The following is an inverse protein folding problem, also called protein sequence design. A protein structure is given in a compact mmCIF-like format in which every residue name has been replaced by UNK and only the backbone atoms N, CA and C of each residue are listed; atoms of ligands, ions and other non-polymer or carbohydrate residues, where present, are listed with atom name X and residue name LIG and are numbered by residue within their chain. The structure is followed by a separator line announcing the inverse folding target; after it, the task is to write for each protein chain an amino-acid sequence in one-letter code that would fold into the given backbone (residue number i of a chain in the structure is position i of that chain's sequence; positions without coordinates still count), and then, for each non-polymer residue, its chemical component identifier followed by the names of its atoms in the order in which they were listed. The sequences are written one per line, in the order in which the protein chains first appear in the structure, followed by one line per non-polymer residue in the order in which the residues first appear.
data_IF_243528106420
#
_entry.id   IF_243528106420
#
_cell.length_a   1.000
_cell.length_b   1.000
_cell.length_c   1.000
_cell.angle_alpha   90.00
_cell.angle_beta   90.00
_cell.angle_gamma   90.00
#
_symmetry.space_group_name_H-M   'P 1'
#
loop_
_entity.id
_entity.type
_entity.pdbx_description
1 polymer ?
#
# COMPACT_ATOMS: atom_id res chain seq x y z
N UNK A 1 -19.44 6.54 3.37
CA UNK A 1 -19.59 6.17 2.38
C UNK A 1 -19.00 7.28 0.88
N UNK A 2 -18.00 6.72 0.19
CA UNK A 2 -17.11 6.10 0.17
C UNK A 2 -15.31 6.76 0.68
N UNK A 3 -14.53 6.46 1.91
CA UNK A 3 -13.58 6.94 1.98
C UNK A 3 -12.78 5.70 2.16
N UNK A 4 -11.73 6.21 0.92
CA UNK A 4 -10.58 5.46 0.86
C UNK A 4 -9.30 5.62 1.75
N UNK A 5 -8.52 4.87 1.89
CA UNK A 5 -7.03 5.43 2.84
C UNK A 5 -6.37 4.93 1.79
N UNK A 6 -5.31 5.41 1.82
CA UNK A 6 -3.82 5.07 1.27
C UNK A 6 -2.60 4.98 1.99
N UNK A 7 -2.24 4.00 2.48
CA UNK A 7 -1.18 4.14 3.79
C UNK A 7 -0.20 3.61 2.98
N UNK A 8 1.12 3.70 3.06
CA UNK A 8 2.28 3.44 3.08
C UNK A 8 3.91 4.41 2.90
N UNK A 9 4.67 3.99 1.89
CA UNK A 9 5.86 4.98 1.77
C UNK A 9 5.63 5.92 0.59
N UNK A 10 6.74 5.93 -0.45
CA UNK A 10 6.85 6.68 -1.42
C UNK A 10 5.94 6.25 -2.85
N UNK A 11 5.82 4.73 -2.81
CA UNK A 11 5.29 4.10 -3.65
C UNK A 11 3.13 4.29 -3.05
N UNK A 12 3.28 4.57 -1.94
CA UNK A 12 1.77 5.15 -1.52
C UNK A 12 1.04 6.53 -1.91
N UNK A 13 3.13 7.47 -1.58
CA UNK A 13 2.34 8.97 -2.06
C UNK A 13 2.67 8.72 -3.69
N UNK A 14 2.88 8.22 -4.35
CA UNK A 14 2.84 8.79 -6.25
C UNK A 14 1.72 8.11 -6.19
N UNK A 15 1.04 6.80 -5.44
CA UNK A 15 -0.38 6.06 -5.69
C UNK A 15 -1.79 7.14 -5.59
N UNK A 16 -1.26 7.63 -4.38
CA UNK A 16 -2.23 8.68 -3.60
C UNK A 16 -2.57 10.37 -4.92
N UNK A 17 -1.44 10.47 -5.25
CA UNK A 17 -1.20 11.98 -6.43
C UNK A 17 -2.25 11.06 -6.93
N UNK A 18 -2.07 10.25 -8.09
CA UNK A 18 -2.44 9.56 -9.37
C UNK A 18 -4.03 9.24 -9.31
N UNK A 19 -4.34 8.66 -8.29
CA UNK A 19 -5.56 8.62 -7.25
C UNK A 19 -6.78 9.74 -7.17
N UNK A 20 -5.87 10.68 -6.61
CA UNK A 20 -6.69 11.69 -6.23
C UNK A 20 -6.85 12.36 -7.51
N UNK A 21 -5.48 13.05 -8.55
CA UNK A 21 -6.15 13.55 -9.30
C UNK A 21 -7.30 12.95 -10.23
N UNK A 22 -7.35 11.89 -10.17
CA UNK A 22 -8.67 11.42 -10.99
C UNK A 22 -10.16 11.04 -10.39
N UNK A 23 -10.21 10.99 -9.05
CA UNK A 23 -11.09 10.02 -8.05
C UNK A 23 -11.82 11.56 -7.04
N UNK A 24 -12.78 11.87 -7.81
CA UNK A 24 -13.70 13.24 -7.24
C UNK A 24 -14.11 13.28 -5.35
N UNK A 25 -14.11 11.94 -4.97
CA UNK A 25 -14.23 11.87 -3.65
C UNK A 25 -12.79 11.90 -2.50
N UNK A 26 -11.76 11.57 -3.29
CA UNK A 26 -10.55 12.00 -2.95
C UNK A 26 -10.31 10.51 -1.34
N UNK A 27 -8.81 10.01 -1.85
CA UNK A 27 -8.45 9.15 -0.34
C UNK A 27 -8.33 9.92 0.56
N UNK A 28 -8.24 9.68 2.04
CA UNK A 28 -7.14 9.48 2.83
C UNK A 28 -5.82 9.41 2.69
N UNK A 29 -4.75 10.18 3.00
CA UNK A 29 -3.65 9.71 2.72
C UNK A 29 -2.91 9.70 4.13
N UNK A 30 -2.31 8.67 4.13
CA UNK A 30 -1.38 8.54 5.34
C UNK A 30 0.11 7.88 4.85
N UNK A 31 0.67 8.63 3.79
CA UNK A 31 1.96 7.73 3.40
C UNK A 31 3.23 8.94 3.18
N UNK A 32 4.23 8.90 3.56
CA UNK A 32 5.34 9.24 3.51
C UNK A 32 6.95 8.87 3.05
N UNK A 33 7.57 9.84 1.87
CA UNK A 33 8.67 9.17 2.06
C UNK A 33 9.10 8.44 2.56
N UNK A 34 9.74 7.10 2.20
CA UNK A 34 11.33 6.36 2.63
C UNK A 34 10.50 5.31 3.93
N UNK A 35 9.40 5.76 4.26
CA UNK A 35 8.60 5.02 5.26
C UNK A 35 9.16 3.30 5.45
N UNK A 36 9.68 2.76 6.18
CA UNK A 36 9.42 1.50 6.67
C UNK A 36 8.14 1.07 7.42
N UNK A 37 7.94 -0.18 7.86
CA UNK A 37 6.77 -0.92 8.38
C UNK A 37 7.32 -0.77 9.83
N UNK A 38 8.10 -0.05 10.27
CA UNK A 38 8.47 0.22 11.84
C UNK A 38 7.85 1.89 11.92
N UNK A 39 8.04 2.32 11.28
CA UNK A 39 7.28 3.71 11.07
C UNK A 39 6.12 4.13 10.92
N UNK A 40 5.44 3.62 10.21
CA UNK A 40 4.40 3.35 9.83
C UNK A 40 3.49 2.61 11.12
N UNK A 41 3.75 1.56 11.76
CA UNK A 41 3.50 1.31 12.77
C UNK A 41 2.75 2.38 13.62
N UNK A 42 3.63 3.33 14.00
CA UNK A 42 3.55 4.03 15.18
C UNK A 42 2.94 5.19 15.07
N UNK A 43 2.12 5.84 13.56
CA UNK A 43 1.35 6.50 13.24
C UNK A 43 -0.20 6.03 13.59
N UNK A 44 -0.25 7.17 14.04
CA UNK A 44 -2.01 7.44 14.33
C UNK A 44 -2.91 7.15 13.32
N UNK A 45 -3.49 6.01 13.61
CA UNK A 45 -4.71 5.99 12.74
C UNK A 45 -5.88 6.76 12.82
N UNK A 46 -6.57 6.87 11.78
CA UNK A 46 -7.94 7.93 11.72
C UNK A 46 -8.96 6.90 12.36
N UNK A 47 -9.53 7.48 13.24
CA UNK A 47 -10.56 6.89 13.88
C UNK A 47 -11.86 6.85 13.21
N UNK A 48 -11.54 5.82 11.75
CA UNK A 48 -12.89 5.56 11.29
C UNK A 48 -12.79 4.46 10.44
N UNK A 49 -14.14 4.01 9.87
CA UNK A 49 -14.03 2.81 8.77
C UNK A 49 -13.81 2.85 7.46
N UNK A 50 -12.78 2.70 6.91
CA UNK A 50 -12.72 2.87 5.56
C UNK A 50 -13.89 1.90 4.47
N UNK A 51 -14.11 2.36 3.36
CA UNK A 51 -14.41 1.56 2.01
C UNK A 51 -13.74 0.64 1.82
N UNK A 52 -12.81 1.12 1.35
CA UNK A 52 -11.18 0.62 0.76
C UNK A 52 -10.15 1.17 1.64
N UNK A 53 -8.72 0.04 1.33
CA UNK A 53 -7.63 0.62 1.54
C UNK A 53 -6.93 0.32 0.34
N UNK A 54 -5.88 1.31 0.18
CA UNK A 54 -4.60 0.25 -0.63
C UNK A 54 -3.15 0.88 -0.12
N UNK A 55 -2.03 -0.15 0.46
CA UNK A 55 -1.20 -0.51 1.19
C UNK A 55 -0.09 -0.24 0.51
N UNK A 56 0.75 0.04 0.40
CA UNK A 56 1.98 0.32 -0.58
C UNK A 56 3.15 0.44 0.44
N UNK A 57 3.80 -0.67 1.40
CA UNK A 57 4.65 -0.59 2.22
C UNK A 57 5.52 -1.89 1.90
N UNK A 58 6.44 -1.64 2.65
CA UNK A 58 7.59 -3.09 2.70
C UNK A 58 8.71 -2.01 1.91
N UNK A 59 8.81 -1.82 0.88
CA UNK A 59 9.67 -1.96 -0.25
C UNK A 59 11.15 -0.86 0.54
N UNK A 60 11.27 -0.26 1.61
CA UNK A 60 11.84 0.34 2.56
C UNK A 60 12.58 -0.75 3.67
N UNK A 61 11.92 -2.30 3.98
CA UNK A 61 12.66 -2.83 4.90
C UNK A 61 12.99 -4.09 4.00
N UNK A 62 14.17 -4.45 5.34
CA UNK A 62 14.67 -5.71 4.89
C UNK A 62 13.34 -6.88 5.02
N UNK A 63 13.15 -7.92 4.28
CA UNK A 63 12.80 -8.93 4.08
C UNK A 63 12.78 -9.84 5.12
N UNK A 64 11.35 -10.46 5.64
CA UNK A 64 11.98 -11.67 6.08
C UNK A 64 10.54 -11.66 7.88
N UNK A 65 10.70 -12.50 8.57
CA UNK A 65 9.56 -12.86 9.57
C UNK A 65 9.09 -11.16 10.87
N UNK A 66 10.00 -10.40 10.60
CA UNK A 66 10.24 -9.53 11.61
C UNK A 66 9.17 -8.31 10.46
N UNK A 67 9.51 -8.24 9.15
CA UNK A 67 8.62 -7.20 8.34
C UNK A 67 7.29 -8.07 8.55
N UNK A 68 6.99 -9.05 8.44
CA UNK A 68 5.84 -10.25 8.47
C UNK A 68 4.57 -9.47 9.61
N UNK A 69 5.56 -9.84 10.96
CA UNK A 69 4.96 -9.27 11.68
C UNK A 69 4.15 -7.76 11.86
N UNK A 70 4.85 -7.05 11.28
CA UNK A 70 4.71 -5.66 11.08
C UNK A 70 3.72 -5.30 10.31
N UNK A 71 3.47 -5.95 9.43
CA UNK A 71 2.48 -5.71 8.57
C UNK A 71 1.06 -6.54 8.82
N UNK A 72 1.58 -7.69 9.42
CA UNK A 72 -0.08 -8.25 10.23
C UNK A 72 -0.18 -6.97 11.30
N UNK A 73 0.32 -6.64 12.25
CA UNK A 73 0.04 -5.62 13.03
C UNK A 73 -0.51 -4.47 12.34
N UNK A 74 0.09 -3.84 11.20
CA UNK A 74 -0.49 -2.60 10.75
C UNK A 74 -1.94 -2.84 10.14
N UNK A 75 -1.58 -3.77 9.50
CA UNK A 75 -3.31 -4.21 8.97
C UNK A 75 -4.26 -4.95 9.80
N UNK A 76 -3.89 -5.36 10.92
CA UNK A 76 -5.64 -5.94 11.73
C UNK A 76 -5.79 -4.61 13.02
N UNK A 77 -4.66 -3.27 12.47
CA UNK A 77 -5.30 -1.92 13.05
C UNK A 77 -6.04 -1.11 12.13
N UNK A 78 -6.40 -1.42 11.15
CA UNK A 78 -6.75 -0.70 9.74
C UNK A 78 -8.75 -1.70 9.70
N UNK A 79 -9.56 -0.28 9.86
CA UNK A 79 -10.70 -1.36 9.74
C UNK A 79 -11.26 -0.36 8.59
N UNK A 80 -11.52 -1.59 7.38
CA UNK A 80 -11.51 -1.73 5.85
C UNK A 80 -12.57 -2.82 5.55
N UNK A 81 -13.65 -2.62 4.46
CA UNK A 81 -14.55 -3.55 3.70
C UNK A 81 -13.17 -4.64 2.42
N UNK A 82 -12.10 -3.27 1.95
CA UNK A 82 -11.53 -4.05 0.89
C UNK A 82 -10.21 -3.44 1.33
N UNK A 83 -9.19 -4.47 1.20
CA UNK A 83 -7.34 -4.26 0.67
C UNK A 83 -6.89 -4.36 -0.35
N UNK A 84 -6.13 -3.64 -0.57
CA UNK A 84 -5.37 -4.18 -2.01
C UNK A 84 -4.10 -3.59 -1.61
N UNK A 85 -3.15 -4.77 -1.27
CA UNK A 85 -1.80 -4.18 -1.16
C UNK A 85 -0.85 -4.22 -2.58
N UNK A 86 -0.27 -3.16 -2.81
CA UNK A 86 0.84 -3.09 -3.42
C UNK A 86 2.31 -4.15 -3.38
N UNK A 87 2.62 -4.56 -3.86
CA UNK A 87 3.84 -5.55 -3.89
C UNK A 87 4.36 -4.95 -4.87
N UNK A 88 5.98 -4.86 -3.61
CA UNK A 88 6.90 -3.95 -4.29
C UNK A 88 7.83 -4.86 -5.09
N UNK A 89 8.80 -4.49 -5.95
CA UNK A 89 9.63 -4.96 -7.34
C UNK A 89 10.55 -5.54 -6.73
N UNK A 90 11.32 -5.65 -5.43
CA UNK A 90 12.09 -6.58 -4.68
C UNK A 90 10.94 -8.38 -4.62
N UNK A 91 11.27 -9.17 -5.11
CA UNK A 91 10.76 -10.07 -5.17
C UNK A 91 10.43 -10.77 -3.39
N UNK A 92 12.11 -10.46 -2.46
CA UNK A 92 11.45 -11.09 -1.45
C UNK A 92 10.98 -10.13 -0.72
N UNK A 93 10.44 -9.24 -0.61
CA UNK A 93 9.33 -8.21 -0.28
C UNK A 93 8.37 -8.71 -0.23
N UNK A 94 8.11 -8.81 -1.80
CA UNK A 94 6.66 -8.78 -2.43
C UNK A 94 6.20 -10.33 -2.02
N UNK A 95 6.92 -11.23 -1.94
CA UNK A 95 6.41 -12.74 -1.34
C UNK A 95 6.34 -12.38 0.40
N UNK A 96 6.88 -11.29 1.32
CA UNK A 96 6.42 -11.17 2.47
C UNK A 96 5.35 -10.43 2.71
N UNK A 97 4.93 -9.48 1.75
CA UNK A 97 3.78 -8.86 1.22
C UNK A 97 2.32 -9.39 0.89
N UNK A 98 2.32 -10.61 0.12
CA UNK A 98 1.74 -11.42 -0.58
C UNK A 98 0.97 -12.31 0.62
N UNK A 99 2.40 -12.94 1.25
CA UNK A 99 1.75 -13.91 2.51
C UNK A 99 1.01 -13.28 3.52
N UNK A 100 1.27 -12.07 3.75
CA UNK A 100 0.28 -10.98 4.60
C UNK A 100 -0.85 -10.96 4.25
N UNK A 101 -0.99 -10.41 3.06
CA UNK A 101 -2.53 -10.47 2.55
C UNK A 101 -3.31 -11.80 2.11
N UNK A 102 -2.59 -12.66 1.42
CA UNK A 102 -3.20 -13.98 1.91
C UNK A 102 -3.90 -14.23 2.84
N UNK A 103 -3.34 -13.65 4.03
CA UNK A 103 -3.34 -13.96 6.02
C UNK A 103 -5.39 -13.97 6.02
N UNK A 104 -5.53 -12.34 5.23
CA UNK A 104 -6.56 -11.61 5.21
C UNK A 104 -7.24 -11.61 4.42
N UNK A 105 -6.89 -11.88 3.55
CA UNK A 105 -7.83 -12.63 1.84
C UNK A 105 -7.79 -11.47 1.00
N UNK A 106 -7.14 -10.51 1.79
CA UNK A 106 -6.74 -9.44 0.91
C UNK A 106 -6.34 -9.17 -0.57
N UNK A 107 -6.67 -8.63 -1.46
CA UNK A 107 -6.19 -8.42 -2.60
C UNK A 107 -4.72 -7.96 -3.28
N UNK A 108 -4.27 -7.96 -3.79
CA UNK A 108 -2.90 -7.76 -4.23
C UNK A 108 -2.60 -7.30 -5.67
N UNK A 109 -1.85 -6.27 -6.41
CA UNK A 109 -1.19 -5.45 -7.22
C UNK A 109 -0.19 -5.45 -7.08
N UNK A 110 1.02 -6.60 -8.08
CA UNK A 110 2.16 -6.63 -8.19
C UNK A 110 2.50 -5.47 -9.25
N UNK A 111 3.70 -4.97 -8.74
CA UNK A 111 3.99 -3.88 -9.20
C UNK A 111 5.28 -4.35 -10.41
N UNK A 112 5.63 -5.19 -10.32
CA UNK A 112 6.63 -5.41 -11.18
C UNK A 112 5.49 -6.27 -12.61
N UNK A 113 4.55 -5.99 -12.92
CA UNK A 113 3.60 -5.64 -13.81
C UNK A 113 3.96 -4.02 -14.80
N UNK A 114 4.24 -3.49 -14.02
CA UNK A 114 4.58 -1.78 -14.51
C UNK A 114 6.13 -1.61 -14.82
N UNK A 115 6.39 -0.35 -15.98
CA UNK A 115 7.78 -0.49 -15.92
C UNK A 115 8.02 0.07 -14.94
N UNK A 116 9.49 0.21 -14.65
CA UNK A 116 10.45 1.09 -13.55
C UNK A 116 11.78 1.56 -14.15
N UNK A 117 12.06 2.61 -13.82
CA UNK A 117 13.59 3.11 -13.87
C UNK A 117 14.48 2.46 -13.44
N UNK A 118 14.37 2.43 -11.50
CA UNK A 118 14.74 2.32 -10.52
C UNK A 118 14.89 1.00 -9.84
N UNK A 119 13.82 -0.04 -10.16
CA UNK A 119 12.99 -1.10 -9.82
C UNK A 119 12.76 -0.77 -8.45
N UNK A 120 12.12 0.24 -8.12
CA UNK A 120 11.45 0.83 -6.78
C UNK A 120 10.11 1.33 -7.31
N UNK A 121 9.89 2.16 -8.04
CA UNK A 121 9.08 3.11 -8.53
C UNK A 121 8.52 3.00 -10.25
N UNK A 122 6.82 2.57 -9.81
CA UNK A 122 6.45 2.47 -11.18
C UNK A 122 7.29 4.00 -12.36
N UNK A 123 7.53 4.04 -13.33
CA UNK A 123 7.51 4.81 -14.52
C UNK A 123 6.66 5.55 -14.81
N UNK A 124 4.92 5.34 -14.50
CA UNK A 124 3.84 5.92 -14.51
C UNK A 124 3.10 5.52 -13.31
N UNK A 125 2.33 6.55 -12.35
CA UNK A 125 1.45 5.89 -11.19
C UNK A 125 -0.12 6.18 -11.50
N UNK A 126 0.04 6.93 -12.79
CA UNK A 126 -1.19 6.92 -13.37
C UNK A 126 -1.36 5.77 -14.06
N UNK A 127 -0.71 4.68 -14.38
CA UNK A 127 -1.47 3.30 -14.91
C UNK A 127 -1.67 2.48 -13.73
N UNK A 128 -0.85 2.79 -12.67
CA UNK A 128 -0.72 2.02 -11.96
C UNK A 128 -2.73 1.96 -10.59
N UNK A 129 -2.67 3.65 -11.21
CA UNK A 129 -4.07 4.45 -10.72
C UNK A 129 -4.99 3.53 -11.58
N UNK A 130 -4.96 3.71 -12.40
CA UNK A 130 -6.07 3.29 -13.95
C UNK A 130 -6.55 1.91 -13.41
N UNK A 131 -5.77 0.84 -13.00
CA UNK A 131 -5.47 -0.44 -12.94
C UNK A 131 -6.69 -0.41 -11.62
N UNK A 132 -6.09 0.11 -10.27
CA UNK A 132 -7.03 0.52 -9.26
C UNK A 132 -8.38 0.72 -9.61
N UNK A 133 -8.65 1.65 -10.00
CA UNK A 133 -10.21 2.05 -10.12
C UNK A 133 -11.07 1.21 -11.09
N UNK A 134 -10.24 0.52 -11.92
CA UNK A 134 -11.19 -0.37 -12.43
C UNK A 134 -12.38 -1.21 -11.35
#
# INVERSE_FOLDING_TARGET
MFECLILGDSIGVGTAQAINARYARQCEVQAVERATAEQILGWRRPPKSFGAAIFAMGSNDAAGTALARKLLSIRASVRTRRVIWLLPYARQQAYVVSSVAATFGDETLDLARFPSRDRIHPASYGDVARTLLR
#
